data_IF_667929763805
#
_entry.id   IF_667929763805
#
_cell.length_a   1.000
_cell.length_b   1.000
_cell.length_c   1.000
_cell.angle_alpha   90.00
_cell.angle_beta   90.00
_cell.angle_gamma   90.00
#
_symmetry.space_group_name_H-M   'P 1'
#
loop_
_entity.id
_entity.type
_entity.pdbx_description
1 polymer ?
#
# COMPACT_ATOMS: atom_id res chain seq x y z
N UNK A 1 -2.91 10.12 10.39
CA UNK A 1 -4.51 9.65 10.12
C UNK A 1 -4.26 9.07 9.30
N UNK A 2 -4.82 7.27 9.33
CA UNK A 2 -5.33 6.70 8.34
C UNK A 2 -6.70 7.79 8.09
N UNK A 3 -6.99 7.52 6.32
CA UNK A 3 -8.06 7.97 5.87
C UNK A 3 -9.10 6.93 6.20
N UNK A 4 -10.19 7.27 7.10
CA UNK A 4 -11.42 7.30 7.44
C UNK A 4 -12.38 7.72 7.06
N UNK A 5 -13.45 6.99 6.93
CA UNK A 5 -14.78 7.79 6.32
C UNK A 5 -15.64 9.00 7.40
N UNK A 6 -16.74 9.43 7.46
CA UNK A 6 -17.03 10.24 8.69
C UNK A 6 -17.94 9.67 9.84
N UNK A 7 -18.24 8.19 9.25
CA UNK A 7 -18.22 7.06 10.65
C UNK A 7 -17.10 6.89 11.14
N UNK A 8 -15.91 7.07 11.25
CA UNK A 8 -14.71 6.31 11.65
C UNK A 8 -14.00 5.13 10.84
N UNK A 9 -14.74 4.68 9.96
CA UNK A 9 -14.65 3.23 9.00
C UNK A 9 -13.24 3.92 8.12
N UNK A 10 -12.79 2.80 7.87
CA UNK A 10 -11.54 2.61 7.11
C UNK A 10 -11.39 2.74 5.61
N UNK A 11 -11.11 3.46 4.94
CA UNK A 11 -11.82 3.16 3.44
C UNK A 11 -11.42 2.13 2.55
N UNK A 12 -12.05 1.50 1.75
CA UNK A 12 -11.38 0.78 1.26
C UNK A 12 -11.20 1.00 -0.48
N UNK A 13 -10.58 0.38 -0.86
CA UNK A 13 -9.45 0.93 -1.91
C UNK A 13 -8.68 -0.35 -2.96
N UNK A 14 -8.82 -0.42 -3.93
CA UNK A 14 -7.98 -1.84 -4.97
C UNK A 14 -6.41 -0.68 -5.42
N UNK A 15 -5.78 -1.65 -5.52
CA UNK A 15 -4.38 -1.14 -6.22
C UNK A 15 -3.71 -2.28 -6.61
N UNK A 16 -2.97 -2.10 -8.02
CA UNK A 16 -2.00 -2.92 -8.64
C UNK A 16 -0.92 -2.14 -8.40
N UNK A 17 -0.25 -3.02 -7.85
CA UNK A 17 1.76 -2.68 -8.15
C UNK A 17 2.54 -3.75 -8.36
N UNK A 18 3.81 -2.94 -8.77
CA UNK A 18 4.76 -4.03 -9.07
C UNK A 18 5.73 -4.32 -8.15
N UNK A 19 6.15 -5.70 -8.06
CA UNK A 19 7.62 -5.61 -6.74
C UNK A 19 8.96 -5.22 -7.22
N UNK A 20 9.37 -4.86 -6.49
CA UNK A 20 10.86 -3.95 -6.82
C UNK A 20 11.90 -5.03 -5.43
N UNK A 21 12.43 -6.11 -5.82
CA UNK A 21 13.42 -6.48 -4.60
C UNK A 21 15.05 -6.37 -4.98
N UNK A 22 15.58 -5.13 -4.82
CA UNK A 22 16.97 -5.02 -4.97
C UNK A 22 18.25 -5.93 -4.58
N UNK A 23 17.69 -6.50 -3.30
CA UNK A 23 18.66 -7.30 -2.85
C UNK A 23 18.90 -8.92 -3.82
N UNK A 24 17.49 -9.38 -4.32
CA UNK A 24 17.35 -10.51 -5.16
C UNK A 24 18.09 -9.88 -6.37
N UNK A 25 17.71 -8.59 -7.09
CA UNK A 25 17.68 -8.20 -8.41
C UNK A 25 16.71 -8.93 -8.75
N UNK A 26 15.30 -8.76 -8.49
CA UNK A 26 14.23 -9.40 -9.02
C UNK A 26 13.45 -8.22 -8.41
N UNK A 27 12.18 -8.06 -10.12
CA UNK A 27 11.18 -7.27 -9.43
C UNK A 27 10.31 -7.31 -10.87
N UNK A 28 9.17 -6.76 -10.99
CA UNK A 28 8.50 -6.61 -12.50
C UNK A 28 6.77 -7.46 -11.96
N UNK A 29 6.78 -8.14 -11.54
CA UNK A 29 5.71 -9.08 -11.13
C UNK A 29 4.55 -8.18 -10.43
N UNK A 30 3.87 -8.40 -11.14
CA UNK A 30 2.36 -7.56 -10.65
C UNK A 30 1.60 -8.28 -9.57
N UNK A 31 1.28 -7.42 -8.81
CA UNK A 31 0.41 -7.87 -7.85
C UNK A 31 -0.55 -7.27 -7.67
N UNK A 32 -1.97 -7.54 -7.37
CA UNK A 32 -3.32 -6.95 -7.81
C UNK A 32 -4.34 -7.91 -6.10
N UNK A 33 -4.38 -6.21 -5.67
CA UNK A 33 -5.44 -5.81 -4.13
C UNK A 33 -6.85 -5.64 -4.74
N UNK A 34 -7.45 -6.00 -4.91
CA UNK A 34 -8.69 -5.72 -5.50
C UNK A 34 -9.89 -5.29 -4.30
N UNK A 35 -9.19 -5.05 -2.68
CA UNK A 35 -9.77 -4.45 -1.42
C UNK A 35 -8.81 -4.96 -0.69
N UNK A 36 -8.41 -3.48 -0.14
CA UNK A 36 -7.23 -3.06 1.12
C UNK A 36 -7.83 -2.10 1.80
N UNK A 37 -6.89 -1.84 3.22
CA UNK A 37 -7.35 -0.40 3.93
C UNK A 37 -5.83 -0.10 4.15
N UNK A 38 -5.87 1.15 4.52
CA UNK A 38 -4.93 1.93 4.97
C UNK A 38 -4.81 1.37 6.25
N UNK A 39 -3.67 1.42 7.15
CA UNK A 39 -3.28 0.85 8.35
C UNK A 39 -2.21 2.18 8.58
N UNK A 40 -2.98 2.24 9.92
CA UNK A 40 -1.56 3.23 10.53
C UNK A 40 -0.58 2.44 11.16
N UNK A 41 0.70 2.48 11.25
CA UNK A 41 1.65 2.36 11.78
C UNK A 41 1.89 1.90 13.50
N UNK A 42 1.52 1.20 13.99
CA UNK A 42 1.29 0.99 15.61
C UNK A 42 2.16 1.98 16.14
N UNK A 43 2.09 2.82 17.04
CA UNK A 43 3.05 4.08 17.53
C UNK A 43 3.84 3.47 17.80
N UNK A 44 5.22 3.69 17.43
CA UNK A 44 7.12 3.14 17.95
C UNK A 44 7.99 3.50 17.19
N UNK A 45 8.23 3.90 15.72
CA UNK A 45 9.22 4.45 14.88
C UNK A 45 8.30 5.34 13.97
N UNK A 46 8.93 6.77 14.25
CA UNK A 46 9.61 8.06 13.48
C UNK A 46 9.67 7.37 11.92
N UNK A 47 8.85 7.36 11.14
CA UNK A 47 9.18 7.29 9.81
C UNK A 47 9.92 7.96 9.24
N UNK A 48 11.35 7.79 9.05
CA UNK A 48 12.18 8.68 8.18
C UNK A 48 12.27 8.97 6.93
N UNK A 49 11.62 10.58 7.12
CA UNK A 49 10.86 11.17 6.09
C UNK A 49 11.71 11.17 4.70
N UNK A 50 13.40 10.62 4.74
CA UNK A 50 14.44 10.78 3.52
C UNK A 50 14.73 9.59 2.65
N UNK A 51 14.09 8.54 2.84
CA UNK A 51 13.78 7.16 1.81
C UNK A 51 12.51 6.92 2.07
N UNK A 52 12.01 6.52 0.77
CA UNK A 52 10.62 5.69 0.55
C UNK A 52 10.25 5.45 1.23
N UNK A 53 8.61 6.23 1.47
CA UNK A 53 7.29 6.37 2.11
C UNK A 53 6.40 5.32 1.83
N UNK A 54 6.86 3.91 2.46
CA UNK A 54 5.87 3.05 2.20
C UNK A 54 4.98 2.95 2.96
N UNK A 55 3.43 2.35 2.97
CA UNK A 55 2.80 2.42 3.07
C UNK A 55 2.12 0.63 3.66
N UNK A 56 1.94 1.06 4.86
CA UNK A 56 0.78 -0.59 5.40
C UNK A 56 -0.68 -0.57 4.87
N UNK A 57 -0.90 -1.45 4.57
CA UNK A 57 -2.23 -2.01 3.96
C UNK A 57 -2.50 -2.99 4.11
N UNK A 58 -3.74 -3.26 5.17
CA UNK A 58 -4.25 -4.94 5.33
C UNK A 58 -5.48 -4.99 4.33
N UNK A 59 -5.17 -6.12 3.83
CA UNK A 59 -6.17 -6.34 2.84
C UNK A 59 -7.24 -7.73 3.52
N UNK A 60 -7.89 -7.48 2.69
CA UNK A 60 -9.59 -7.53 2.27
C UNK A 60 -10.16 -9.20 2.06
N UNK A 61 -10.23 -10.18 2.30
CA UNK A 61 -11.37 -10.40 3.37
C UNK A 61 -9.52 -11.94 4.74
N UNK A 62 -8.56 -11.47 3.88
CA UNK A 62 -7.59 -12.26 4.03
C UNK A 62 -6.68 -11.90 5.24
N UNK A 63 -7.04 -10.75 5.92
CA UNK A 63 -6.59 -10.29 7.17
C UNK A 63 -4.96 -9.96 6.74
N UNK A 64 -4.18 -10.32 6.06
CA UNK A 64 -2.92 -9.55 5.95
C UNK A 64 -2.70 -8.35 5.74
N UNK A 65 -0.99 -8.25 6.63
CA UNK A 65 -0.77 -7.19 6.16
C UNK A 65 0.03 -6.77 4.98
N UNK A 66 0.39 -6.11 4.59
CA UNK A 66 1.15 -5.51 3.51
C UNK A 66 2.11 -4.36 3.53
N UNK A 67 3.29 -4.34 2.96
CA UNK A 67 4.46 -3.10 2.90
C UNK A 67 4.27 -2.88 1.68
N UNK A 68 3.78 -1.54 1.02
CA UNK A 68 3.93 -0.89 -0.59
C UNK A 68 4.89 0.29 -0.31
N UNK A 69 5.37 0.52 -1.78
CA UNK A 69 6.02 1.37 -1.95
C UNK A 69 4.84 2.16 -3.15
N UNK A 70 4.38 3.74 -2.56
CA UNK A 70 3.42 4.37 -3.41
C UNK A 70 3.91 4.52 -4.95
N UNK A 71 5.34 4.38 -4.79
CA UNK A 71 5.84 4.49 -6.47
C UNK A 71 5.76 3.31 -7.33
N UNK A 72 5.61 2.29 -6.85
CA UNK A 72 5.50 1.06 -7.70
C UNK A 72 4.08 0.93 -8.07
N UNK A 73 2.90 1.71 -7.50
CA UNK A 73 1.48 1.81 -7.86
C UNK A 73 1.14 1.99 -9.21
N UNK A 74 0.88 1.26 -9.84
CA UNK A 74 0.91 1.55 -11.43
C UNK A 74 -1.38 1.57 -11.34
N UNK A 75 -1.45 1.24 -10.60
CA UNK A 75 -3.49 1.52 -10.93
C UNK A 75 -3.90 1.99 -9.59
N UNK A 76 -4.62 2.50 -9.15
CA UNK A 76 -5.37 3.15 -8.37
C UNK A 76 -6.62 2.95 -8.22
N UNK A 77 -7.63 2.51 -7.84
CA UNK A 77 -9.17 2.42 -7.40
C UNK A 77 -9.54 2.25 -9.38
N UNK A 78 -9.19 1.21 -10.26
CA UNK A 78 -8.96 1.06 -11.47
C UNK A 78 -8.71 1.67 -12.52
N UNK A 79 -8.13 2.71 -11.67
CA UNK A 79 -7.46 3.79 -12.63
C UNK A 79 -6.09 3.57 -12.67
N UNK A 80 -5.45 3.73 -14.00
CA UNK A 80 -3.50 3.74 -14.45
C UNK A 80 -3.21 5.23 -13.58
N UNK A 81 -2.44 4.83 -13.12
CA UNK A 81 -1.30 6.07 -12.23
C UNK A 81 -0.28 6.27 -13.63
N UNK A 82 0.06 7.05 -13.90
CA UNK A 82 1.26 8.04 -14.79
C UNK A 82 2.26 8.17 -12.98
N UNK A 83 3.22 7.48 -13.19
CA UNK A 83 4.71 8.33 -12.30
C UNK A 83 5.17 9.34 -12.94
#
# INVERSE_FOLDING_TARGET
>A
MGKVDKKGKPIPFSITAVTCDLERNRGGERHEYPKAVLTTPGGGKKQYHNRNSTRRIKLIPSDQIRTIDPLLITRFNGKEVYL
#
